data_IF_318581779907
#
_entry.id   IF_318581779907
#
_cell.length_a   1.000
_cell.length_b   1.000
_cell.length_c   1.000
_cell.angle_alpha   90.00
_cell.angle_beta   90.00
_cell.angle_gamma   90.00
#
_symmetry.space_group_name_H-M   'P 1'
#
loop_
_entity.id
_entity.type
_entity.pdbx_description
1 polymer ?
#
# COMPACT_ATOMS: atom_id res chain seq x y z
N UNK A 1 18.92 9.16 -11.68
CA UNK A 1 18.91 8.37 -12.64
C UNK A 1 19.11 8.06 -13.77
N UNK A 2 18.22 9.85 -14.24
CA UNK A 2 18.81 10.05 -15.76
C UNK A 2 19.76 10.19 -16.35
N UNK A 3 20.71 10.39 -15.14
CA UNK A 3 22.34 11.46 -15.57
C UNK A 3 23.16 10.00 -15.57
N UNK A 4 22.98 8.92 -14.88
CA UNK A 4 23.37 7.37 -14.56
C UNK A 4 23.14 6.84 -16.24
N UNK A 5 21.66 6.54 -16.59
CA UNK A 5 21.35 5.89 -17.56
C UNK A 5 22.88 6.43 -19.12
N UNK A 6 22.30 8.13 -18.92
CA UNK A 6 23.26 8.79 -20.14
C UNK A 6 24.61 8.04 -19.91
N UNK A 7 25.19 8.14 -18.74
CA UNK A 7 26.43 8.11 -18.54
C UNK A 7 26.73 6.42 -19.21
N UNK A 8 25.72 5.92 -18.55
CA UNK A 8 25.68 4.49 -19.40
C UNK A 8 26.48 4.35 -20.73
N UNK A 9 24.67 5.15 -21.56
CA UNK A 9 24.53 4.85 -22.89
C UNK A 9 25.94 5.54 -23.79
N UNK A 10 26.85 6.61 -23.26
CA UNK A 10 27.84 7.03 -23.70
C UNK A 10 29.06 6.27 -23.38
N UNK A 11 29.06 5.35 -22.43
CA UNK A 11 30.39 4.51 -21.71
C UNK A 11 30.33 3.11 -22.64
N UNK A 12 29.14 2.50 -22.90
CA UNK A 12 28.73 1.12 -23.21
C UNK A 12 28.92 1.00 -24.71
N UNK A 13 29.17 2.63 -25.63
CA UNK A 13 28.72 2.76 -26.15
C UNK A 13 27.58 2.09 -27.69
N UNK A 14 27.79 1.65 -29.14
CA UNK A 14 26.89 1.22 -29.08
C UNK A 14 26.32 -0.35 -29.41
N UNK A 15 27.32 -0.92 -28.71
CA UNK A 15 27.24 -1.96 -28.67
C UNK A 15 26.34 -2.81 -27.63
N UNK A 16 25.70 -1.79 -26.80
CA UNK A 16 25.14 -2.09 -25.62
C UNK A 16 23.75 -1.06 -25.78
N UNK A 17 22.38 -1.59 -25.89
CA UNK A 17 21.42 -0.62 -25.62
C UNK A 17 20.90 -0.58 -24.44
N UNK A 18 21.70 0.73 -23.80
CA UNK A 18 20.85 0.68 -22.48
C UNK A 18 19.28 1.62 -22.74
N UNK A 19 18.11 1.38 -21.63
CA UNK A 19 16.96 1.56 -21.35
C UNK A 19 16.76 1.45 -19.89
N UNK A 20 16.33 2.87 -19.63
CA UNK A 20 15.53 3.40 -18.25
C UNK A 20 14.06 2.94 -18.17
N UNK A 21 13.94 1.66 -17.21
CA UNK A 21 12.68 1.37 -16.68
C UNK A 21 11.82 2.50 -15.29
N UNK A 22 11.09 2.77 -16.01
CA UNK A 22 10.01 3.82 -14.95
C UNK A 22 9.08 4.17 -14.87
N UNK A 23 8.15 3.73 -13.64
CA UNK A 23 6.59 4.05 -13.80
C UNK A 23 5.95 5.64 -13.29
N UNK A 24 7.24 6.46 -12.87
CA UNK A 24 7.17 7.91 -12.98
C UNK A 24 7.01 8.41 -14.23
N UNK A 25 5.92 9.10 -14.43
CA UNK A 25 5.49 9.39 -15.96
C UNK A 25 6.12 10.73 -16.37
N UNK A 26 6.80 11.66 -15.02
CA UNK A 26 7.31 13.16 -15.37
C UNK A 26 8.92 12.59 -15.63
N UNK A 27 9.18 11.42 -14.91
CA UNK A 27 11.05 10.94 -15.08
C UNK A 27 11.07 10.53 -16.12
N UNK A 28 9.84 9.23 -17.01
CA UNK A 28 9.85 9.25 -18.23
C UNK A 28 10.26 10.39 -19.39
N UNK A 29 9.35 11.22 -19.15
CA UNK A 29 8.77 12.65 -20.00
C UNK A 29 9.99 13.26 -20.23
N UNK A 30 10.81 13.31 -19.15
CA UNK A 30 12.06 14.36 -19.39
C UNK A 30 13.48 13.31 -19.65
N UNK A 31 13.42 12.07 -19.42
CA UNK A 31 14.20 10.90 -19.71
C UNK A 31 14.64 10.95 -21.60
N UNK A 32 12.83 11.31 -22.01
CA UNK A 32 13.02 11.08 -23.35
C UNK A 32 13.32 12.37 -24.15
N UNK A 33 13.17 13.25 -23.43
CA UNK A 33 13.51 15.06 -23.80
C UNK A 33 14.99 14.95 -23.79
N UNK A 34 15.49 14.09 -22.96
CA UNK A 34 17.29 13.82 -22.92
C UNK A 34 17.77 13.24 -23.41
N UNK A 35 17.03 12.09 -24.31
CA UNK A 35 17.28 11.74 -25.64
C UNK A 35 17.78 10.28 -24.95
N UNK A 36 17.25 9.87 -24.42
CA UNK A 36 17.62 8.59 -23.93
C UNK A 36 15.86 7.71 -23.71
N UNK A 37 16.64 6.21 -23.92
CA UNK A 37 15.36 5.50 -24.47
C UNK A 37 14.85 5.35 -22.93
N UNK A 38 13.66 5.04 -22.68
CA UNK A 38 12.43 4.79 -21.44
C UNK A 38 11.15 4.84 -21.70
N UNK A 39 11.28 3.11 -20.96
CA UNK A 39 9.78 2.61 -20.88
C UNK A 39 9.11 2.33 -19.74
N UNK A 40 8.02 2.62 -19.49
CA UNK A 40 7.36 1.81 -18.12
C UNK A 40 7.48 0.46 -18.29
N UNK A 41 7.53 -0.50 -16.65
CA UNK A 41 7.60 -1.71 -16.90
C UNK A 41 6.66 -2.53 -17.10
N UNK A 42 5.25 -1.93 -17.35
CA UNK A 42 3.96 -2.49 -18.48
C UNK A 42 4.62 -2.58 -19.71
N UNK A 43 5.14 -1.48 -20.08
CA UNK A 43 5.38 -1.62 -21.70
C UNK A 43 6.55 -1.99 -22.27
N UNK A 44 7.39 -2.50 -20.94
CA UNK A 44 8.60 -3.54 -21.12
C UNK A 44 8.22 -5.12 -21.32
N UNK A 45 7.53 -5.35 -20.25
CA UNK A 45 6.89 -6.69 -20.03
C UNK A 45 6.26 -6.82 -21.59
N UNK A 46 4.96 -6.08 -21.87
CA UNK A 46 4.40 -6.42 -22.89
C UNK A 46 5.39 -6.36 -24.37
N UNK A 47 6.50 -5.72 -24.46
CA UNK A 47 7.27 -5.78 -25.57
C UNK A 47 7.65 -7.37 -25.30
N UNK A 48 8.16 -8.48 -24.22
CA UNK A 48 8.95 -9.36 -24.52
C UNK A 48 8.15 -10.40 -24.68
N UNK A 49 6.57 -10.40 -24.90
CA UNK A 49 5.47 -11.42 -25.61
C UNK A 49 5.83 -12.32 -24.65
N UNK A 50 5.70 -12.40 -23.30
CA UNK A 50 5.17 -12.91 -21.94
C UNK A 50 4.29 -13.17 -21.47
N UNK A 51 3.13 -13.31 -22.25
CA UNK A 51 1.57 -12.65 -20.95
C UNK A 51 1.41 -13.21 -19.80
N UNK A 52 2.41 -14.26 -19.15
CA UNK A 52 2.23 -14.66 -17.84
C UNK A 52 3.17 -13.79 -17.15
N UNK A 53 3.89 -12.86 -17.62
CA UNK A 53 4.41 -11.77 -16.91
C UNK A 53 3.58 -10.72 -16.48
N UNK A 54 2.84 -10.61 -17.10
CA UNK A 54 1.55 -9.12 -16.84
C UNK A 54 1.02 -9.49 -15.57
N UNK A 55 0.55 -10.57 -15.17
CA UNK A 55 0.05 -11.29 -13.78
C UNK A 55 0.42 -10.35 -12.49
N UNK A 56 1.89 -10.67 -12.71
CA UNK A 56 2.84 -10.63 -12.00
C UNK A 56 2.61 -8.64 -11.63
N UNK A 57 2.35 -8.01 -12.91
CA UNK A 57 2.48 -7.05 -12.43
C UNK A 57 1.57 -5.96 -11.63
N UNK A 58 1.82 -5.26 -10.61
CA UNK A 58 0.86 -4.19 -10.19
C UNK A 58 0.03 -3.39 -11.21
N UNK A 59 -1.03 -3.50 -11.19
CA UNK A 59 -1.58 -2.93 -12.18
C UNK A 59 -1.79 -1.03 -11.15
N UNK A 60 -1.36 -0.29 -11.38
CA UNK A 60 -1.21 0.71 -11.44
C UNK A 60 -2.24 1.45 -11.28
N UNK A 61 -3.13 1.91 -9.96
CA UNK A 61 -4.97 2.27 -10.62
C UNK A 61 -4.65 3.62 -11.62
N UNK A 62 -5.12 3.15 -12.78
CA UNK A 62 -5.07 4.35 -13.31
C UNK A 62 -5.87 5.40 -12.93
N UNK A 63 -5.12 6.41 -12.86
CA UNK A 63 -5.61 8.31 -12.87
C UNK A 63 -6.71 8.65 -13.87
N UNK A 64 -6.30 7.42 -14.60
CA UNK A 64 -7.34 7.88 -16.19
C UNK A 64 -7.95 6.18 -16.20
N UNK A 65 -10.14 6.43 -15.80
CA UNK A 65 -10.47 5.29 -15.66
C UNK A 65 -10.40 4.59 -16.67
N UNK A 66 -9.67 3.72 -17.23
CA UNK A 66 -9.79 2.27 -17.74
C UNK A 66 -9.18 1.34 -17.00
N UNK A 67 -9.92 1.16 -16.38
CA UNK A 67 -9.92 -0.47 -15.42
C UNK A 67 -10.74 -1.45 -16.43
N UNK A 68 -9.78 -2.79 -16.56
CA UNK A 68 -10.29 -3.35 -17.68
C UNK A 68 -11.49 -3.49 -16.27
N UNK A 69 -12.70 -3.50 -17.43
CA UNK A 69 -13.99 -4.24 -16.35
C UNK A 69 -14.18 -5.37 -16.32
N UNK A 70 -13.73 -5.93 -15.46
CA UNK A 70 -13.51 -6.72 -14.90
C UNK A 70 -15.72 -6.63 -14.16
N UNK A 71 -16.47 -7.07 -14.84
CA UNK A 71 -18.01 -6.76 -14.45
C UNK A 71 -18.47 -7.58 -13.43
N UNK A 72 -17.83 -5.85 -11.96
CA UNK A 72 -18.05 -6.63 -10.45
C UNK A 72 -19.46 -6.30 -10.28
N UNK A 73 -19.99 -7.42 -10.74
CA UNK A 73 -21.87 -7.32 -10.69
C UNK A 73 -22.41 -7.15 -9.12
N UNK A 74 -21.07 -6.03 -8.35
CA UNK A 74 -21.53 -5.57 -7.01
C UNK A 74 -22.55 -3.99 -7.46
N UNK A 75 -23.60 -3.69 -6.64
CA UNK A 75 -23.94 -2.92 -7.11
C UNK A 75 -23.36 -1.33 -6.55
N UNK A 76 -23.32 -0.51 -8.05
CA UNK A 76 -22.54 0.55 -7.73
C UNK A 76 -22.88 1.81 -6.63
N UNK A 77 -21.87 1.36 -5.93
CA UNK A 77 -21.49 3.05 -5.05
C UNK A 77 -20.05 2.36 -4.62
N UNK A 78 -19.01 3.21 -4.73
CA UNK A 78 -17.61 3.07 -4.05
C UNK A 78 -18.17 3.68 -2.68
N UNK A 79 -18.88 2.82 -1.91
CA UNK A 79 -18.90 3.15 -0.49
C UNK A 79 -17.73 3.16 0.62
N UNK A 80 -16.88 4.45 0.97
CA UNK A 80 -15.69 4.15 1.43
C UNK A 80 -16.05 3.36 2.61
N UNK A 81 -15.45 2.47 2.59
CA UNK A 81 -16.05 1.06 4.05
C UNK A 81 -15.07 1.47 5.10
N UNK A 82 -14.18 1.94 4.86
CA UNK A 82 -12.68 2.20 5.94
C UNK A 82 -12.10 3.42 5.77
N UNK A 83 -12.53 3.82 6.88
CA UNK A 83 -11.54 5.33 7.43
C UNK A 83 -9.92 5.58 6.61
N UNK A 84 -9.55 6.84 6.28
CA UNK A 84 -8.51 7.01 5.48
C UNK A 84 -7.39 6.70 7.04
N UNK A 85 -5.82 6.40 6.70
CA UNK A 85 -5.34 6.14 7.77
C UNK A 85 -4.76 7.67 8.27
N UNK A 86 -4.63 8.00 9.81
CA UNK A 86 -4.14 8.99 9.94
C UNK A 86 -2.83 9.23 9.38
N UNK A 87 -2.25 10.71 8.97
CA UNK A 87 -0.65 11.04 8.95
C UNK A 87 0.31 10.43 9.98
N UNK A 88 1.71 9.80 9.55
CA UNK A 88 2.89 9.29 10.74
C UNK A 88 3.18 10.87 11.83
N UNK A 89 3.06 12.02 11.17
CA UNK A 89 3.33 12.94 11.69
C UNK A 89 2.34 13.16 13.21
N UNK A 90 1.38 12.66 13.02
CA UNK A 90 -0.35 12.59 13.90
C UNK A 90 0.21 11.20 14.63
N UNK A 91 0.14 10.01 14.05
CA UNK A 91 0.47 8.64 14.50
C UNK A 91 1.23 8.80 15.86
N UNK A 92 2.77 9.21 15.38
CA UNK A 92 4.05 9.73 16.00
C UNK A 92 3.79 10.39 17.46
N UNK A 93 3.30 11.71 17.28
CA UNK A 93 2.69 12.60 18.15
C UNK A 93 1.78 12.02 19.38
N UNK A 94 0.82 11.55 18.80
CA UNK A 94 -0.34 10.64 19.14
C UNK A 94 0.22 9.56 20.60
N UNK A 95 1.40 8.93 19.66
CA UNK A 95 2.04 8.03 20.82
C UNK A 95 2.80 8.49 21.90
N UNK A 96 3.44 9.52 21.65
CA UNK A 96 4.41 9.73 22.29
C UNK A 96 3.43 10.65 23.36
N UNK A 97 2.24 11.31 23.27
CA UNK A 97 1.17 11.81 24.08
C UNK A 97 0.36 10.52 24.85
N UNK A 98 0.80 9.07 24.69
CA UNK A 98 -0.63 8.43 24.90
C UNK A 98 -1.75 7.74 24.66
N UNK A 99 -2.32 9.17 23.68
CA UNK A 99 -3.63 8.80 22.68
C UNK A 99 -3.39 7.59 22.07
N UNK A 100 -2.12 7.09 21.45
CA UNK A 100 -2.84 5.94 20.46
C UNK A 100 -1.59 4.88 21.48
N UNK A 101 -1.78 3.63 20.94
CA UNK A 101 -0.94 2.67 21.14
C UNK A 101 -0.70 1.81 20.36
N UNK A 102 0.67 1.19 20.54
CA UNK A 102 0.94 0.70 19.29
C UNK A 102 1.40 -0.58 19.77
N UNK A 103 1.12 -1.67 18.84
CA UNK A 103 1.29 -3.03 19.23
C UNK A 103 1.11 -3.87 18.04
N UNK A 104 1.62 -5.28 18.09
CA UNK A 104 1.15 -6.07 16.95
C UNK A 104 -0.06 -6.60 16.81
N UNK A 105 -0.68 -7.06 15.82
CA UNK A 105 -2.25 -6.82 15.63
C UNK A 105 -2.39 -8.44 15.67
N UNK A 106 -2.92 -9.39 16.09
CA UNK A 106 -3.50 -10.57 16.10
C UNK A 106 -4.40 -11.00 15.65
N UNK A 107 -5.15 -11.49 14.94
CA UNK A 107 -6.23 -12.21 14.41
C UNK A 107 -6.72 -13.19 15.04
N UNK A 108 -7.99 -13.54 15.43
CA UNK A 108 -8.79 -14.88 15.77
C UNK A 108 -8.62 -15.63 14.93
N UNK A 109 -8.16 -16.63 15.25
CA UNK A 109 -8.11 -18.11 14.42
C UNK A 109 -9.91 -18.15 14.04
N UNK A 110 -10.70 -17.99 14.65
CA UNK A 110 -12.21 -18.26 14.51
C UNK A 110 -12.94 -17.31 14.15
N UNK A 111 -12.23 -16.37 14.43
CA UNK A 111 -13.03 -15.11 13.69
C UNK A 111 -12.44 -14.05 13.91
N UNK A 112 -12.50 -14.18 11.63
CA UNK A 112 -11.95 -12.50 11.15
C UNK A 112 -12.27 -11.34 11.51
N UNK A 113 -13.42 -11.65 12.31
CA UNK A 113 -13.35 -9.90 12.68
C UNK A 113 -13.45 -9.34 14.44
N UNK A 114 -12.75 -10.39 14.60
CA UNK A 114 -12.33 -10.20 15.99
C UNK A 114 -10.78 -10.16 15.97
N UNK A 115 -10.02 -9.21 16.53
CA UNK A 115 -8.52 -9.24 16.84
C UNK A 115 -8.00 -8.42 18.17
N UNK A 116 -6.84 -9.09 18.37
CA UNK A 116 -5.93 -8.33 19.61
C UNK A 116 -5.03 -7.62 19.18
N UNK A 117 -4.94 -6.28 19.91
CA UNK A 117 -3.37 -5.92 20.26
C UNK A 117 -2.69 -5.68 21.79
N UNK A 118 -1.70 -6.85 21.61
CA UNK A 118 -0.74 -6.38 22.70
C UNK A 118 -0.03 -4.76 22.65
N UNK A 119 -0.04 -4.52 23.84
CA UNK A 119 0.38 -2.83 23.64
C UNK A 119 0.97 -2.49 24.95
N UNK A 120 2.62 -2.50 24.96
CA UNK A 120 3.60 -2.26 26.11
C UNK A 120 2.75 -1.14 26.97
N UNK A 121 1.93 -0.21 26.37
CA UNK A 121 1.75 1.06 27.35
C UNK A 121 0.40 0.91 28.21
N UNK A 122 -0.20 -0.17 28.03
CA UNK A 122 -1.59 -0.65 28.89
C UNK A 122 -1.48 -1.55 29.35
N UNK A 123 -0.31 -2.73 29.18
CA UNK A 123 -0.24 -3.85 29.92
C UNK A 123 -1.49 -5.23 29.72
N UNK A 124 -2.65 -4.79 29.26
CA UNK A 124 -3.22 -5.90 28.84
C UNK A 124 -3.56 -5.80 27.21
N UNK A 125 -4.64 -6.65 26.74
CA UNK A 125 -4.73 -6.57 25.64
C UNK A 125 -6.12 -6.00 25.12
N UNK A 126 -5.87 -5.12 23.80
CA UNK A 126 -6.63 -4.72 23.59
C UNK A 126 -7.30 -5.30 22.22
N UNK A 127 -8.73 -5.68 22.75
CA UNK A 127 -10.01 -6.26 21.78
C UNK A 127 -10.07 -5.25 20.58
N UNK A 128 -9.89 -5.79 19.42
CA UNK A 128 -11.01 -4.85 18.18
C UNK A 128 -12.07 -5.87 17.74
N UNK A 129 -13.10 -5.12 17.68
CA UNK A 129 -14.04 -6.25 17.22
C UNK A 129 -14.59 -5.22 15.67
N UNK A 130 -14.78 -5.61 14.44
CA UNK A 130 -15.50 -5.68 13.27
C UNK A 130 -14.54 -5.25 11.92
N UNK A 131 -14.60 -5.07 11.08
CA UNK A 131 -14.04 -4.82 10.20
C UNK A 131 -13.46 -3.67 9.84
N UNK A 132 -14.50 -2.83 9.98
CA UNK A 132 -14.62 -0.99 9.77
C UNK A 132 -13.07 -1.04 11.13
N UNK A 133 -13.24 -1.52 12.28
CA UNK A 133 -12.14 -1.17 13.18
C UNK A 133 -10.97 -1.42 13.60
N UNK A 134 -10.88 -3.12 12.56
CA UNK A 134 -9.67 -3.90 11.62
C UNK A 134 -8.75 -2.69 10.92
N UNK A 135 -9.51 -1.88 10.30
CA UNK A 135 -8.93 -0.49 9.17
C UNK A 135 -7.94 -1.45 8.12
N UNK A 136 -8.26 -2.29 7.50
CA UNK A 136 -7.61 -2.77 6.41
C UNK A 136 -6.19 -3.31 6.77
N UNK A 137 -5.84 -3.62 8.34
CA UNK A 137 -4.93 -4.31 9.14
C UNK A 137 -4.87 -5.86 8.92
N UNK A 138 -3.99 -6.62 8.87
CA UNK A 138 -3.71 -7.66 8.47
C UNK A 138 -3.10 -8.61 10.08
N UNK A 139 -3.47 -10.10 9.75
CA UNK A 139 -2.58 -10.18 11.51
C UNK A 139 -1.19 -10.03 11.17
N UNK A 140 -0.43 -9.86 12.04
CA UNK A 140 0.82 -9.94 12.26
C UNK A 140 1.26 -8.65 12.22
N UNK A 141 0.55 -7.68 11.75
CA UNK A 141 0.89 -5.83 11.33
C UNK A 141 1.08 -4.99 12.65
N UNK A 142 2.21 -4.39 12.34
CA UNK A 142 2.07 -3.45 13.49
C UNK A 142 1.14 -2.04 13.41
N UNK A 143 0.41 -2.26 14.02
CA UNK A 143 -0.38 -0.98 14.22
C UNK A 143 -0.90 -0.05 15.12
N UNK A 144 -1.46 1.24 14.81
CA UNK A 144 -1.20 1.87 16.24
C UNK A 144 -3.04 2.25 16.51
N UNK A 145 -3.59 1.72 17.64
CA UNK A 145 -5.01 2.24 18.05
C UNK A 145 -5.64 2.76 18.63
N UNK A 146 -6.47 3.58 19.02
CA UNK A 146 -6.96 4.37 19.99
C UNK A 146 -7.88 3.75 20.39
N UNK A 147 -7.73 4.11 22.05
CA UNK A 147 -9.20 3.47 22.50
C UNK A 147 -11.12 4.28 22.31
N UNK A 148 -11.46 4.24 21.78
CA UNK A 148 -13.03 3.72 22.22
C UNK A 148 -13.36 4.66 23.54
N UNK A 149 -14.56 5.22 23.50
CA UNK A 149 -14.91 5.58 24.83
C UNK A 149 -15.62 4.42 25.25
N UNK A 150 -15.41 4.58 27.22
CA UNK A 150 -15.92 3.20 27.78
C UNK A 150 -17.09 2.30 27.45
N UNK A 151 -17.69 3.22 27.28
CA UNK A 151 -19.38 3.33 27.29
C UNK A 151 -19.63 2.14 25.53
N UNK A 152 -18.51 1.96 24.94
CA UNK A 152 -18.52 1.62 23.82
C UNK A 152 -17.88 0.24 23.89
N UNK A 153 -17.07 -0.10 25.35
CA UNK A 153 -16.35 -1.81 24.97
C UNK A 153 -17.29 -2.54 25.37
N UNK A 154 -16.49 -3.77 24.52
CA UNK A 154 -18.12 -4.68 24.92
C UNK A 154 -16.73 -5.40 25.96
N UNK A 155 -17.98 -5.65 26.69
CA UNK A 155 -17.28 -6.37 27.95
C UNK A 155 -16.24 -7.40 28.07
N UNK A 156 -15.11 -7.60 28.49
CA UNK A 156 -14.76 -8.44 28.90
C UNK A 156 -15.95 -9.70 29.87
N UNK A 157 -15.90 -10.70 29.32
CA UNK A 157 -15.99 -11.42 30.56
C UNK A 157 -15.55 -11.82 31.68
N UNK A 158 -16.21 -11.60 32.90
CA UNK A 158 -15.82 -11.97 34.23
C UNK A 158 -15.13 -12.99 34.35
#
# INVERSE_FOLDING_TARGET
IRVATLWYQKHLGQGVRVLLLTNDRENKRKAIEEGLAAETVEAYVKSLGRPELLDLLVQSSSEDGIGVEVEDLRPSKKKIVFSEHKPMSEITSGLHQGIYHQGKLRVNRYNPFEAYVGSESIGDEIVIYGRSNMNRAFDGDVVAVELLPRDQWHGGKQ
#
